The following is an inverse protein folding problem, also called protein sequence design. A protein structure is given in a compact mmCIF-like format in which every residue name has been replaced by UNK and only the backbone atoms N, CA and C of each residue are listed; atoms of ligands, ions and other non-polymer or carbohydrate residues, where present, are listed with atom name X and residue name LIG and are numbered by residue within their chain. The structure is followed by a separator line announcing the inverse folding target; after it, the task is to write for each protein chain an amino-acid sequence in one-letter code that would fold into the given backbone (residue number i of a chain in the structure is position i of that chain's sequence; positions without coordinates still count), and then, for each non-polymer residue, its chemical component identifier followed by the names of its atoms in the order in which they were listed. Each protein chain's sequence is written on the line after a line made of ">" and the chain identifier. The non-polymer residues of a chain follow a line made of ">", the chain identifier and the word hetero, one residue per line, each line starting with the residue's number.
data_IF_300039739058
#
_entry.id   IF_300039739058
#
_cell.length_a   1.000
_cell.length_b   1.000
_cell.length_c   1.000
_cell.angle_alpha   90.00
_cell.angle_beta   90.00
_cell.angle_gamma   90.00
#
_symmetry.space_group_name_H-M   'P 1'
#
loop_
_entity.id
_entity.type
_entity.pdbx_description
1 polymer ?
#
# COMPACT_ATOMS: atom_id res chain seq x y z
N UNK A 1 -70.84 23.67 28.24
CA UNK A 1 -69.52 23.90 27.80
C UNK A 1 -70.03 23.51 26.28
N UNK A 2 -70.45 24.18 24.99
CA UNK A 2 -71.31 23.74 24.31
C UNK A 2 -70.92 22.76 23.46
N UNK A 3 -71.65 21.93 22.42
CA UNK A 3 -70.99 20.80 21.37
C UNK A 3 -69.86 21.51 20.50
N UNK A 4 -69.91 22.61 20.02
CA UNK A 4 -69.12 22.96 19.67
C UNK A 4 -67.37 23.32 19.84
N UNK A 5 -67.22 23.73 21.13
CA UNK A 5 -65.73 23.70 21.79
C UNK A 5 -65.52 22.09 22.11
N UNK A 6 -66.47 21.20 22.57
CA UNK A 6 -66.24 20.02 22.52
C UNK A 6 -65.26 19.04 21.13
N UNK A 7 -65.91 19.46 19.88
CA UNK A 7 -65.37 19.21 18.41
C UNK A 7 -64.16 20.43 18.60
N UNK A 8 -63.84 21.52 18.79
CA UNK A 8 -62.43 22.45 18.58
C UNK A 8 -61.60 21.52 19.13
N UNK A 9 -61.85 21.25 20.76
CA UNK A 9 -60.84 20.32 21.32
C UNK A 9 -60.28 18.90 20.60
N UNK A 10 -61.37 18.22 20.07
CA UNK A 10 -61.06 16.61 19.64
C UNK A 10 -60.44 17.37 18.27
N UNK A 11 -60.87 18.70 17.11
CA UNK A 11 -59.89 18.37 16.30
C UNK A 11 -58.33 18.99 16.46
N UNK A 12 -58.56 20.17 17.50
CA UNK A 12 -56.79 20.77 17.86
C UNK A 12 -56.08 19.45 18.53
N UNK A 13 -56.29 18.38 19.31
CA UNK A 13 -55.46 17.39 19.35
C UNK A 13 -55.69 16.05 18.22
N UNK A 14 -56.07 16.20 17.68
CA UNK A 14 -56.09 15.18 15.79
C UNK A 14 -55.10 16.05 15.17
N UNK A 15 -55.21 17.33 15.65
CA UNK A 15 -54.11 18.25 14.34
C UNK A 15 -52.43 17.97 15.18
N UNK A 16 -52.83 18.04 16.39
CA UNK A 16 -51.06 17.75 17.24
C UNK A 16 -50.94 16.17 17.16
N UNK A 17 -51.78 14.80 17.24
CA UNK A 17 -51.12 13.38 16.32
C UNK A 17 -50.49 13.83 15.65
N UNK A 18 -51.21 14.26 14.07
CA UNK A 18 -50.95 14.35 12.68
C UNK A 18 -49.60 15.15 12.59
N UNK A 19 -49.30 16.12 13.40
CA UNK A 19 -48.44 16.83 12.96
C UNK A 19 -47.05 16.04 13.76
N UNK A 20 -46.77 15.51 15.07
CA UNK A 20 -46.20 14.41 15.42
C UNK A 20 -45.98 13.10 14.40
N UNK A 21 -46.99 12.38 13.76
CA UNK A 21 -46.44 11.93 12.51
C UNK A 21 -45.81 11.99 11.55
N UNK A 22 -46.36 13.12 11.45
CA UNK A 22 -45.18 14.28 10.12
C UNK A 22 -43.74 14.44 10.51
N UNK A 23 -43.81 14.90 11.80
CA UNK A 23 -42.25 14.81 12.12
C UNK A 23 -41.30 14.32 12.61
N UNK A 24 -42.09 12.79 13.11
CA UNK A 24 -41.34 11.14 13.11
C UNK A 24 -41.43 10.67 11.55
N UNK A 25 -41.82 10.86 10.94
CA UNK A 25 -42.08 10.81 9.34
C UNK A 25 -40.45 11.40 8.64
N UNK A 26 -40.57 12.18 9.07
CA UNK A 26 -39.64 13.56 8.57
C UNK A 26 -38.34 13.28 9.26
N UNK A 27 -38.18 12.63 10.39
CA UNK A 27 -36.69 12.25 10.87
C UNK A 27 -36.22 11.06 10.31
N UNK A 28 -37.48 9.72 9.84
CA UNK A 28 -36.76 8.88 9.51
C UNK A 28 -36.25 9.36 8.06
N UNK A 29 -37.00 10.04 7.07
CA UNK A 29 -36.79 10.56 5.74
C UNK A 29 -35.15 11.17 6.07
N UNK A 30 -35.30 11.99 6.49
CA UNK A 30 -33.49 12.86 6.57
C UNK A 30 -32.61 11.40 7.14
N UNK A 31 -32.77 10.45 7.63
CA UNK A 31 -32.03 9.60 8.15
C UNK A 31 -31.58 8.53 7.15
N UNK A 32 -32.41 8.64 6.62
CA UNK A 32 -32.66 7.29 4.97
C UNK A 32 -31.28 8.28 3.90
N UNK A 33 -32.27 9.28 4.18
CA UNK A 33 -31.35 10.90 3.08
C UNK A 33 -29.64 10.83 3.45
N UNK A 34 -29.59 10.71 4.82
CA UNK A 34 -27.44 11.01 4.59
C UNK A 34 -27.04 9.58 4.55
N UNK A 35 -28.43 8.63 4.92
CA UNK A 35 -26.98 7.57 5.02
C UNK A 35 -26.93 7.09 3.13
N UNK A 36 -28.19 7.25 2.70
CA UNK A 36 -28.14 6.61 1.18
C UNK A 36 -27.08 7.95 0.65
N UNK A 37 -26.61 8.92 0.88
CA UNK A 37 -25.63 9.70 0.25
C UNK A 37 -23.93 8.99 0.77
N UNK A 38 -24.36 8.62 1.93
CA UNK A 38 -22.96 8.36 2.82
C UNK A 38 -22.54 6.70 1.65
N UNK A 39 -23.18 6.05 1.46
CA UNK A 39 -23.55 4.68 0.79
C UNK A 39 -23.48 4.93 -0.48
N UNK A 40 -23.58 5.68 -1.04
CA UNK A 40 -23.35 6.30 -2.95
C UNK A 40 -21.74 6.07 -2.94
N UNK A 41 -20.98 7.44 -2.14
CA UNK A 41 -19.71 8.17 -1.85
C UNK A 41 -18.85 6.84 -1.61
N UNK A 42 -18.92 5.50 -0.62
CA UNK A 42 -18.36 4.63 0.14
C UNK A 42 -18.15 4.01 -1.63
N UNK A 43 -19.49 3.20 -2.47
CA UNK A 43 -19.42 2.64 -3.39
C UNK A 43 -18.34 2.89 -4.31
N UNK A 44 -18.93 4.45 -4.27
CA UNK A 44 -17.74 4.64 -5.79
C UNK A 44 -16.55 5.09 -5.46
N UNK A 45 -15.86 4.91 -4.06
CA UNK A 45 -14.23 4.99 -3.82
C UNK A 45 -14.24 3.37 -3.83
N UNK A 46 -14.83 2.77 -3.55
CA UNK A 46 -14.60 1.32 -3.68
C UNK A 46 -14.10 0.68 -5.08
N UNK A 47 -15.37 1.10 -6.00
CA UNK A 47 -14.86 0.88 -7.52
C UNK A 47 -13.36 1.44 -7.89
N UNK A 48 -13.38 2.97 -7.56
CA UNK A 48 -12.24 3.82 -7.74
C UNK A 48 -10.80 3.10 -7.26
N UNK A 49 -10.90 2.41 -6.13
CA UNK A 49 -9.80 1.49 -5.52
C UNK A 49 -9.64 0.55 -6.52
N UNK A 50 -10.87 -0.44 -6.98
CA UNK A 50 -10.27 -1.93 -7.58
C UNK A 50 -9.65 -1.19 -9.07
N UNK A 51 -10.54 -0.04 -9.80
CA UNK A 51 -9.76 0.34 -10.74
C UNK A 51 -8.69 0.69 -10.57
N UNK A 52 -7.75 1.46 -10.05
CA UNK A 52 -6.39 1.81 -9.72
C UNK A 52 -5.54 0.41 -9.21
N UNK A 53 -6.25 -0.64 -9.27
CA UNK A 53 -5.50 -1.64 -8.52
C UNK A 53 -5.48 -2.14 -10.10
N UNK A 54 -6.20 -2.40 -10.60
CA UNK A 54 -6.00 -3.01 -11.87
C UNK A 54 -5.34 -1.96 -13.14
N UNK A 55 -5.67 -0.80 -13.02
CA UNK A 55 -4.21 -0.13 -13.62
C UNK A 55 -3.01 0.14 -13.18
N UNK A 56 -2.69 0.03 -12.10
CA UNK A 56 -1.34 -0.65 -11.58
C UNK A 56 -1.23 -1.88 -12.09
N UNK A 57 -1.87 -3.15 -11.84
CA UNK A 57 -1.72 -4.27 -12.64
C UNK A 57 -1.26 -4.31 -14.46
N UNK A 58 -2.07 -3.56 -14.42
CA UNK A 58 -1.80 -2.89 -16.24
C UNK A 58 -0.33 -2.44 -16.38
N UNK A 59 -0.53 -1.68 -15.57
CA UNK A 59 1.24 -0.78 -15.82
C UNK A 59 2.39 -2.73 -15.70
N UNK A 60 2.37 -2.94 -14.50
CA UNK A 60 3.30 -3.86 -14.16
C UNK A 60 3.01 -4.81 -15.39
N UNK A 61 2.19 -5.45 -16.20
CA UNK A 61 2.06 -6.59 -17.37
C UNK A 61 2.67 -5.26 -18.78
N UNK A 62 2.49 -4.25 -18.67
CA UNK A 62 3.42 -3.47 -19.61
C UNK A 62 4.60 -3.40 -19.29
N UNK A 63 5.19 -3.25 -18.34
CA UNK A 63 6.70 -3.41 -18.03
C UNK A 63 7.03 -5.12 -18.25
N UNK A 64 6.26 -6.05 -17.71
CA UNK A 64 6.85 -7.28 -18.36
C UNK A 64 7.06 -7.68 -20.07
N UNK A 65 5.77 -6.75 -20.34
CA UNK A 65 5.74 -7.23 -21.99
C UNK A 65 6.68 -6.43 -22.69
N UNK A 66 7.57 -5.21 -22.00
CA UNK A 66 8.54 -4.59 -22.85
C UNK A 66 9.82 -5.53 -22.42
N UNK A 67 10.02 -5.97 -21.21
CA UNK A 67 11.18 -6.47 -20.90
C UNK A 67 11.33 -8.01 -21.65
N UNK A 68 10.21 -8.67 -21.87
CA UNK A 68 10.20 -9.60 -22.40
C UNK A 68 10.50 -9.86 -24.02
N UNK A 69 10.35 -8.15 -24.98
CA UNK A 69 10.32 -8.28 -25.78
C UNK A 69 11.71 -7.78 -26.12
N UNK A 70 12.19 -7.24 -24.96
CA UNK A 70 14.21 -6.28 -25.04
C UNK A 70 14.73 -8.20 -24.57
N UNK A 71 14.51 -8.70 -24.30
CA UNK A 71 15.30 -10.42 -23.84
C UNK A 71 15.23 -11.05 -24.91
N UNK A 72 14.12 -10.78 -25.96
CA UNK A 72 14.14 -12.03 -26.91
C UNK A 72 15.07 -10.64 -28.20
N UNK A 73 15.19 -9.51 -28.04
CA UNK A 73 15.73 -8.88 -29.30
C UNK A 73 17.39 -8.23 -29.14
N UNK A 74 17.71 -8.28 -27.68
CA UNK A 74 19.10 -7.84 -27.09
C UNK A 74 19.53 -8.69 -25.91
N UNK A 75 20.70 -8.66 -25.99
CA UNK A 75 21.65 -9.78 -25.35
C UNK A 75 22.33 -8.87 -24.01
N UNK A 76 21.95 -7.69 -23.64
CA UNK A 76 22.80 -6.60 -22.56
C UNK A 76 21.77 -5.60 -22.51
N UNK A 77 21.73 -5.35 -21.26
CA UNK A 77 21.14 -4.53 -20.70
C UNK A 77 21.47 -2.94 -20.35
N UNK A 78 21.07 -1.93 -20.92
CA UNK A 78 21.11 -0.26 -20.91
C UNK A 78 19.96 0.25 -20.63
N UNK A 79 20.79 1.51 -20.10
CA UNK A 79 19.21 2.71 -19.84
C UNK A 79 19.03 3.32 -21.14
N UNK A 80 19.57 3.30 -22.18
CA UNK A 80 18.94 3.62 -24.27
C UNK A 80 17.88 2.53 -24.83
N UNK A 81 17.82 1.58 -23.54
CA UNK A 81 16.66 0.54 -24.03
C UNK A 81 15.58 0.95 -23.71
N UNK A 82 14.08 0.30 -24.51
CA UNK A 82 12.79 0.57 -24.17
C UNK A 82 12.32 0.79 -22.95
N UNK A 83 12.91 -0.75 -21.78
CA UNK A 83 12.50 -1.07 -20.60
C UNK A 83 12.73 0.15 -19.80
N UNK A 84 14.16 0.62 -19.77
CA UNK A 84 14.59 1.96 -19.34
C UNK A 84 13.87 3.42 -19.22
N UNK A 85 13.63 3.61 -20.77
CA UNK A 85 13.29 4.76 -21.22
C UNK A 85 12.21 4.70 -22.32
N UNK A 86 11.03 4.63 -21.80
CA UNK A 86 9.75 4.63 -22.87
C UNK A 86 8.62 5.29 -22.65
N UNK A 87 9.02 6.93 -22.76
CA UNK A 87 7.72 7.61 -22.04
C UNK A 87 6.57 7.17 -23.02
N UNK A 88 6.36 6.54 -24.04
CA UNK A 88 4.96 6.13 -25.05
C UNK A 88 4.06 5.27 -24.10
N UNK A 89 4.76 4.59 -23.47
CA UNK A 89 3.73 3.19 -22.94
C UNK A 89 4.41 3.36 -21.53
N UNK A 90 4.87 4.20 -20.59
CA UNK A 90 4.94 4.42 -19.83
C UNK A 90 4.82 5.82 -18.97
N UNK A 91 4.33 6.61 -19.35
CA UNK A 91 3.95 7.61 -18.86
C UNK A 91 2.50 8.47 -18.57
N UNK A 92 1.72 8.24 -17.95
CA UNK A 92 0.54 8.56 -17.81
C UNK A 92 -0.56 7.91 -18.62
N UNK A 93 -0.01 6.87 -18.86
CA UNK A 93 -0.77 5.80 -19.93
C UNK A 93 -2.37 5.95 -19.14
N UNK A 94 -3.44 5.97 -20.52
CA UNK A 94 -4.92 6.50 -20.15
C UNK A 94 -5.74 4.80 -20.33
N UNK A 95 -6.25 4.47 -19.25
CA UNK A 95 -7.12 3.56 -18.85
C UNK A 95 -8.57 4.10 -18.72
N UNK A 96 -9.66 3.44 -19.14
CA UNK A 96 -11.01 3.47 -18.44
C UNK A 96 -11.25 4.19 -16.85
N UNK A 97 -11.32 5.40 -16.84
CA UNK A 97 -11.00 6.28 -15.55
C UNK A 97 -9.88 6.46 -14.67
N UNK A 98 -8.68 5.98 -14.78
CA UNK A 98 -7.59 6.10 -14.51
C UNK A 98 -6.31 5.96 -15.91
N UNK A 99 -5.23 6.63 -15.15
CA UNK A 99 -4.11 6.77 -15.68
C UNK A 99 -2.86 5.64 -14.92
N UNK A 100 -1.84 5.14 -15.76
CA UNK A 100 -1.00 4.65 -14.74
C UNK A 100 0.65 5.09 -15.19
N UNK A 101 1.54 5.37 -14.47
CA UNK A 101 2.98 5.27 -14.61
C UNK A 101 3.92 4.41 -14.85
N UNK A 102 4.51 4.10 -15.12
CA UNK A 102 5.74 3.31 -14.78
C UNK A 102 7.05 3.44 -14.74
N UNK A 103 7.80 3.02 -13.84
CA UNK A 103 9.09 3.27 -13.83
C UNK A 103 10.17 1.79 -13.76
N UNK A 104 10.86 1.62 -14.33
CA UNK A 104 12.12 0.16 -14.26
C UNK A 104 13.11 0.42 -13.59
N UNK A 105 13.73 -0.23 -12.73
CA UNK A 105 15.04 0.10 -12.09
C UNK A 105 15.59 -1.45 -12.38
N UNK A 106 17.23 -1.32 -12.96
CA UNK A 106 18.03 -2.36 -12.58
C UNK A 106 18.34 -2.51 -11.16
N UNK A 107 17.83 -3.70 -11.15
CA UNK A 107 18.66 -3.77 -9.27
C UNK A 107 20.13 -4.65 -9.16
N UNK A 108 20.42 -5.03 -10.58
CA UNK A 108 21.79 -5.76 -10.46
C UNK A 108 22.76 -4.63 -10.66
N UNK A 109 22.57 -3.42 -10.88
CA UNK A 109 23.13 -1.93 -10.72
C UNK A 109 23.95 -1.64 -9.08
N UNK A 110 22.92 -2.60 -8.25
CA UNK A 110 22.92 -2.08 -6.96
C UNK A 110 24.01 -3.21 -5.89
N UNK A 111 24.89 -3.26 -5.04
CA UNK A 111 25.38 -4.01 -4.22
C UNK A 111 24.36 -4.74 -3.66
N UNK A 112 24.49 -5.95 -4.10
CA UNK A 112 23.78 -7.18 -3.48
C UNK A 112 24.03 -7.69 -2.35
N UNK A 113 23.39 -6.88 -1.32
CA UNK A 113 23.59 -7.56 0.29
C UNK A 113 23.47 -8.81 0.62
N UNK A 114 23.20 -10.11 -0.22
CA UNK A 114 23.10 -11.48 0.33
C UNK A 114 24.42 -11.83 -0.11
N UNK A 115 25.37 -11.40 -0.90
CA UNK A 115 26.42 -11.65 -1.67
C UNK A 115 27.84 -11.04 -1.62
N UNK A 116 27.75 -9.61 -1.49
CA UNK A 116 28.63 -8.48 -0.88
C UNK A 116 29.10 -9.31 0.47
N UNK A 117 30.67 -9.08 0.12
CA UNK A 117 31.56 -9.01 1.16
C UNK A 117 32.07 -7.92 1.89
N UNK A 118 32.44 -8.28 3.50
CA UNK A 118 32.67 -7.05 4.01
C UNK A 118 33.84 -6.10 3.24
N UNK A 119 34.59 -6.44 2.88
CA UNK A 119 35.41 -5.27 2.14
C UNK A 119 34.69 -4.60 1.10
N UNK A 120 33.37 -4.88 0.72
CA UNK A 120 32.39 -4.39 -0.52
C UNK A 120 31.45 -3.40 0.37
N UNK A 121 31.20 -3.70 1.35
CA UNK A 121 29.94 -3.50 2.42
C UNK A 121 30.57 -2.22 2.69
N UNK A 122 31.99 -2.30 3.15
CA UNK A 122 32.84 -0.96 3.94
C UNK A 122 33.22 0.25 2.92
N UNK A 123 32.98 -0.01 1.56
CA UNK A 123 32.50 0.93 0.38
C UNK A 123 31.56 1.91 0.30
N UNK A 124 30.51 1.11 1.68
CA UNK A 124 29.26 2.21 0.91
C UNK A 124 29.30 3.60 2.08
N UNK A 125 28.77 4.43 1.83
CA UNK A 125 28.82 5.39 2.78
C UNK A 125 27.92 5.48 3.87
N UNK A 126 29.00 5.86 4.91
CA UNK A 126 28.29 5.64 6.50
C UNK A 126 28.17 4.31 7.12
N UNK A 127 28.80 3.44 6.28
CA UNK A 127 29.57 1.69 6.68
C UNK A 127 30.09 2.01 8.22
N UNK A 128 30.02 1.36 8.90
CA UNK A 128 30.98 0.76 10.11
C UNK A 128 31.29 -1.08 10.08
N UNK A 129 32.73 -1.23 10.73
CA UNK A 129 32.62 -2.46 10.77
C UNK A 129 31.73 -3.36 11.33
N UNK A 130 31.18 -2.78 12.54
CA UNK A 130 29.70 -3.58 13.33
C UNK A 130 28.80 -3.71 12.66
N UNK A 131 28.37 -2.44 11.90
CA UNK A 131 27.12 -2.97 10.54
C UNK A 131 27.54 -3.85 9.73
N UNK A 132 28.78 -3.61 9.20
CA UNK A 132 29.17 -5.01 8.10
C UNK A 132 28.94 -6.09 8.76
N UNK A 133 29.82 -6.49 9.91
CA UNK A 133 29.90 -7.92 10.49
C UNK A 133 28.40 -7.90 10.71
N UNK A 134 27.65 -7.36 11.76
CA UNK A 134 26.06 -7.49 11.72
C UNK A 134 25.04 -7.83 10.65
N UNK A 135 25.46 -7.32 9.43
CA UNK A 135 24.72 -7.75 8.48
C UNK A 135 25.57 -9.30 7.68
N UNK A 136 26.48 -9.34 7.74
CA UNK A 136 26.98 -10.70 7.47
C UNK A 136 26.93 -11.86 8.45
N UNK A 137 26.70 -11.56 10.24
CA UNK A 137 26.01 -12.46 11.32
C UNK A 137 24.39 -13.02 10.58
N UNK A 138 24.01 -12.14 10.32
CA UNK A 138 22.57 -12.28 10.44
C UNK A 138 22.24 -13.07 8.56
N UNK A 139 22.87 -13.12 8.13
CA UNK A 139 22.48 -14.13 6.72
C UNK A 139 23.06 -14.84 6.87
N UNK A 140 24.35 -15.71 7.46
CA UNK A 140 25.38 -16.86 7.25
C UNK A 140 24.51 -17.74 8.24
N UNK A 141 25.32 -19.25 8.66
CA UNK A 141 24.24 -20.18 8.62
C UNK A 141 24.63 -20.91 10.46
N UNK A 142 25.66 -19.94 10.60
CA UNK A 142 26.56 -20.78 11.66
C UNK A 142 25.99 -19.49 12.91
N UNK A 143 26.71 -19.84 14.64
CA UNK A 143 26.38 -18.73 15.65
C UNK A 143 27.67 -18.03 15.85
N UNK A 144 28.38 -17.95 15.14
CA UNK A 144 29.65 -17.65 15.62
C UNK A 144 29.62 -16.09 15.46
N UNK A 145 29.94 -15.26 16.51
CA UNK A 145 29.97 -13.70 16.80
C UNK A 145 30.99 -13.19 15.94
N UNK A 146 30.86 -12.67 15.17
CA UNK A 146 32.00 -11.65 14.73
C UNK A 146 32.34 -10.73 15.61
N UNK A 147 33.65 -10.00 15.55
CA UNK A 147 34.82 -9.28 16.39
C UNK A 147 33.06 -7.75 16.85
N UNK A 148 32.82 -7.18 15.74
CA UNK A 148 31.62 -6.13 16.01
C UNK A 148 30.48 -6.60 14.98
N UNK A 149 29.62 -7.66 15.39
CA UNK A 149 29.07 -8.35 14.75
C UNK A 149 27.84 -8.93 15.76
N UNK A 150 26.87 -9.13 15.35
CA UNK A 150 25.61 -9.91 16.48
C UNK A 150 24.90 -11.05 15.98
N UNK A 151 24.67 -12.47 16.56
CA UNK A 151 24.02 -13.60 16.38
C UNK A 151 22.84 -13.53 17.27
N UNK A 152 21.82 -14.60 17.41
CA UNK A 152 20.75 -14.59 17.66
C UNK A 152 20.59 -14.76 19.51
N UNK A 153 21.44 -14.85 20.09
CA UNK A 153 22.18 -14.40 21.49
C UNK A 153 21.46 -12.40 21.34
N UNK A 154 21.94 -11.84 20.78
CA UNK A 154 22.00 -10.27 20.68
C UNK A 154 20.48 -9.89 20.36
N UNK A 155 19.92 -10.48 19.57
CA UNK A 155 18.84 -9.89 19.00
C UNK A 155 16.99 -10.25 19.74
N UNK A 156 17.44 -11.73 20.26
CA UNK A 156 16.48 -12.26 21.30
C UNK A 156 16.36 -11.21 22.71
N UNK A 157 17.05 -10.65 23.12
CA UNK A 157 17.64 -9.88 24.47
C UNK A 157 17.17 -8.21 24.18
N UNK A 158 16.73 -8.36 22.51
CA UNK A 158 16.16 -6.49 22.26
C UNK A 158 15.20 -6.36 23.32
N UNK A 159 14.71 -5.15 23.23
CA UNK A 159 13.27 -4.75 24.16
C UNK A 159 12.08 -5.75 23.62
N UNK A 160 11.99 -5.63 22.16
CA UNK A 160 11.06 -6.77 21.43
C UNK A 160 12.19 -7.15 20.80
N UNK A 161 12.71 -8.47 21.64
CA UNK A 161 13.01 -9.47 20.64
C UNK A 161 12.65 -10.25 19.45
N UNK A 162 13.52 -10.56 18.78
CA UNK A 162 12.81 -11.22 17.57
C UNK A 162 14.40 -12.40 16.85
N UNK A 163 13.60 -13.12 16.40
CA UNK A 163 14.96 -14.18 15.56
C UNK A 163 15.62 -13.84 14.47
N UNK A 164 16.93 -14.13 13.96
CA UNK A 164 17.28 -13.89 13.14
C UNK A 164 17.26 -14.98 12.04
N UNK A 165 17.41 -14.71 10.68
CA UNK A 165 17.21 -15.81 9.65
C UNK A 165 18.25 -16.84 9.78
N UNK A 166 19.47 -16.71 9.61
CA UNK A 166 20.64 -17.46 9.54
C UNK A 166 20.71 -17.70 7.92
N UNK A 167 20.53 -16.44 6.85
CA UNK A 167 19.98 -16.90 5.81
C UNK A 167 19.80 -15.56 4.88
N UNK A 168 19.46 -15.51 3.61
CA UNK A 168 19.63 -14.58 2.76
C UNK A 168 18.35 -13.48 2.77
N UNK A 169 18.54 -11.99 3.01
CA UNK A 169 17.84 -11.44 3.61
C UNK A 169 16.58 -10.89 2.43
N UNK A 170 15.53 -11.37 2.31
CA UNK A 170 14.26 -11.48 1.59
C UNK A 170 13.60 -9.67 1.35
N UNK A 171 14.19 -9.13 2.25
CA UNK A 171 13.23 -7.73 2.22
C UNK A 171 14.69 -6.70 2.68
N UNK A 172 14.54 -5.66 1.90
CA UNK A 172 16.16 -4.61 2.54
C UNK A 172 15.31 -4.09 4.22
N UNK A 173 13.84 -4.09 4.10
CA UNK A 173 14.10 -3.82 5.58
C UNK A 173 14.45 -4.77 7.06
N UNK A 174 15.12 -5.68 6.48
CA UNK A 174 15.47 -6.54 7.46
C UNK A 174 16.80 -5.88 8.07
N UNK A 175 17.53 -5.12 7.28
CA UNK A 175 18.38 -3.99 7.65
C UNK A 175 17.89 -3.18 8.67
N UNK A 176 16.84 -3.08 9.07
CA UNK A 176 16.00 -1.59 10.28
C UNK A 176 15.90 -2.78 11.73
#
# INVERSE_FOLDING_TARGET
>A
MSLVDKNRLRVGLVLVGVMWVIVLLAVVMTTVAHTSRLDTRISLSSAERIRCKWGSRAGVETAIAVLNDDFATNYSDSFDDLWASNPADFNDVPLDGCSFTVQVSDEAGKLNINTAGKKQLMQLPNMTEEIADSILDWRDKNDDVREGGAEAGYYVNLPYGYDIRNGNFRTMRELL
#
